data_IF_498675375739
#
_entry.id   IF_498675375739
#
_cell.length_a   1.000
_cell.length_b   1.000
_cell.length_c   1.000
_cell.angle_alpha   90.00
_cell.angle_beta   90.00
_cell.angle_gamma   90.00
#
_symmetry.space_group_name_H-M   'P 1'
#
loop_
_entity.id
_entity.type
_entity.pdbx_description
1 polymer ?
#
# COMPACT_ATOMS: atom_id res chain seq x y z
N UNK A 1 5.92 -0.88 25.35
CA UNK A 1 6.72 -1.69 24.05
C UNK A 1 7.96 -0.97 22.97
N UNK A 2 9.16 -1.77 24.32
CA UNK A 2 10.39 -1.29 24.27
C UNK A 2 11.17 -1.10 22.68
N UNK A 3 11.12 -2.39 21.60
CA UNK A 3 11.50 -2.79 20.59
C UNK A 3 10.85 -2.16 18.97
N UNK A 4 12.00 -1.13 18.31
CA UNK A 4 11.65 -0.97 17.55
C UNK A 4 11.12 -1.16 16.31
N UNK A 5 11.84 -2.84 16.21
CA UNK A 5 11.13 -3.58 15.04
C UNK A 5 9.66 -3.67 15.31
N UNK A 6 9.66 -4.19 16.63
CA UNK A 6 7.65 -4.21 16.94
C UNK A 6 6.82 -3.47 16.77
N UNK A 7 7.16 -2.05 16.95
CA UNK A 7 6.72 -0.74 16.59
C UNK A 7 6.69 -0.84 14.90
N UNK A 8 7.36 -0.87 14.26
CA UNK A 8 7.40 -1.02 12.59
C UNK A 8 6.68 -2.30 12.73
N UNK A 9 6.72 -3.11 12.63
CA UNK A 9 6.04 -4.77 12.44
C UNK A 9 4.39 -4.05 12.75
N UNK A 10 3.91 -3.77 13.88
CA UNK A 10 2.33 -3.31 14.26
C UNK A 10 2.12 -1.95 12.64
N UNK A 11 2.78 -1.22 12.91
CA UNK A 11 2.40 -0.48 11.86
C UNK A 11 1.98 -1.01 10.44
N UNK A 12 3.16 -1.47 9.96
CA UNK A 12 2.84 -2.80 8.81
C UNK A 12 1.53 -3.72 8.66
N UNK A 13 1.41 -4.28 10.10
CA UNK A 13 -0.12 -5.05 10.22
C UNK A 13 -1.26 -4.41 10.17
N UNK A 14 -1.42 -2.82 11.05
CA UNK A 14 -2.14 -1.82 10.88
C UNK A 14 -2.38 -1.54 9.23
N UNK A 15 -1.51 -1.29 8.74
CA UNK A 15 -2.02 -0.49 7.55
C UNK A 15 -2.54 -1.68 6.73
N UNK A 16 -1.80 -3.09 6.96
CA UNK A 16 -2.85 -4.05 5.58
C UNK A 16 -3.99 -4.29 6.54
N UNK A 17 -4.46 -4.47 7.87
CA UNK A 17 -5.97 -4.74 7.99
C UNK A 17 -6.53 -3.41 7.95
N UNK A 18 -5.85 -2.19 7.77
CA UNK A 18 -7.10 -1.13 7.18
C UNK A 18 -7.43 -0.84 6.12
N UNK A 19 -6.42 -1.71 5.16
CA UNK A 19 -6.58 -1.45 3.60
C UNK A 19 -7.51 -2.86 3.05
N UNK A 20 -7.56 -3.78 4.22
CA UNK A 20 -8.56 -4.99 4.40
C UNK A 20 -9.89 -4.52 4.28
N UNK A 21 -9.99 -3.55 5.34
CA UNK A 21 -11.32 -3.27 5.80
C UNK A 21 -11.76 -1.87 4.67
N UNK A 22 -10.93 -1.00 3.88
CA UNK A 22 -11.06 -0.47 2.99
C UNK A 22 -11.50 -1.25 1.58
N UNK A 23 -10.99 -2.11 1.14
CA UNK A 23 -11.50 -3.07 0.07
C UNK A 23 -12.74 -3.76 0.02
N UNK A 24 -13.02 -3.62 1.12
CA UNK A 24 -14.93 -4.20 1.07
C UNK A 24 -15.96 -2.63 1.11
N UNK A 25 -15.47 -1.58 0.47
CA UNK A 25 -16.23 -0.53 0.16
C UNK A 25 -16.68 -0.58 -0.90
N UNK A 26 -18.30 -0.56 -1.33
CA UNK A 26 -18.76 -0.96 -2.31
C UNK A 26 -18.62 0.19 -3.44
N UNK A 27 -18.17 -0.19 -4.66
CA UNK A 27 -17.84 0.84 -5.81
C UNK A 27 -19.00 0.83 -6.86
N UNK A 28 -19.88 0.32 -7.04
CA UNK A 28 -21.30 -0.45 -7.88
C UNK A 28 -21.91 1.00 -8.68
N UNK A 29 -21.58 2.40 -8.06
CA UNK A 29 -22.64 3.16 -8.16
C UNK A 29 -21.43 4.43 -9.45
N UNK A 30 -20.14 3.64 -9.64
CA UNK A 30 -19.57 4.75 -10.32
C UNK A 30 -18.92 3.92 -11.88
N UNK A 31 -18.59 4.84 -12.66
CA UNK A 31 -18.42 4.53 -14.40
C UNK A 31 -16.78 3.70 -14.51
N UNK A 32 -16.27 3.69 -13.22
CA UNK A 32 -14.74 3.27 -12.97
C UNK A 32 -14.59 3.07 -11.34
N UNK A 33 -13.12 2.16 -11.11
CA UNK A 33 -13.12 1.64 -9.65
C UNK A 33 -12.08 2.50 -9.44
N UNK A 34 -11.97 2.73 -8.00
CA UNK A 34 -10.89 3.70 -7.46
C UNK A 34 -10.59 2.60 -6.08
N UNK A 35 -9.35 2.34 -6.47
CA UNK A 35 -8.84 1.21 -5.37
C UNK A 35 -8.09 2.11 -3.92
N UNK A 36 -9.76 1.85 -2.99
CA UNK A 36 -8.98 2.98 -1.70
C UNK A 36 -8.04 1.85 -1.31
N UNK A 37 -7.56 0.39 -1.07
CA UNK A 37 -7.28 -0.31 -0.56
C UNK A 37 -5.44 -0.16 -0.68
N UNK A 38 -5.40 0.53 -1.96
CA UNK A 38 -3.52 1.20 -2.05
C UNK A 38 -3.51 2.10 -0.71
N UNK A 39 -4.00 3.33 -0.56
CA UNK A 39 -3.98 4.02 0.57
C UNK A 39 -3.27 3.75 1.44
N UNK A 40 -3.67 3.05 2.55
CA UNK A 40 -2.60 2.60 3.59
C UNK A 40 -1.25 1.84 3.35
N UNK A 41 -1.21 1.36 2.58
CA UNK A 41 0.10 0.77 1.68
C UNK A 41 0.95 1.87 0.95
N UNK A 42 0.44 3.00 0.34
CA UNK A 42 1.15 4.00 0.29
C UNK A 42 1.48 4.63 1.48
N UNK A 43 0.91 4.79 2.39
CA UNK A 43 0.90 5.55 3.81
C UNK A 43 2.47 4.83 4.24
N UNK A 44 1.95 3.67 4.40
CA UNK A 44 3.10 2.84 5.24
C UNK A 44 4.48 2.65 4.44
N UNK A 45 4.31 2.50 3.01
CA UNK A 45 5.44 2.55 2.52
C UNK A 45 6.35 3.35 2.31
N UNK A 46 5.49 4.67 1.98
CA UNK A 46 6.72 6.02 2.79
C UNK A 46 7.14 6.60 3.68
N UNK A 47 6.46 5.80 4.87
CA UNK A 47 7.09 6.11 6.44
C UNK A 47 7.77 5.06 6.43
N UNK A 48 7.69 4.02 6.40
CA UNK A 48 9.18 2.63 6.43
C UNK A 48 9.99 2.21 5.49
N UNK A 49 9.61 2.63 4.54
CA UNK A 49 10.25 2.65 2.93
C UNK A 49 10.20 1.78 2.43
N UNK A 50 11.10 1.31 1.38
CA UNK A 50 10.79 0.08 0.62
C UNK A 50 10.22 -0.92 0.65
N UNK A 51 11.54 -1.86 1.74
CA UNK A 51 11.44 -2.75 2.19
C UNK A 51 10.03 -3.37 3.04
N UNK A 52 9.45 -2.39 3.81
CA UNK A 52 8.09 -2.82 4.95
C UNK A 52 7.17 -2.55 4.08
N UNK A 53 7.50 -1.69 2.70
CA UNK A 53 6.01 -1.30 2.50
C UNK A 53 6.09 -2.50 1.26
N UNK A 54 6.89 -2.85 0.80
CA UNK A 54 6.73 -3.95 -0.28
C UNK A 54 6.29 -5.27 0.42
N UNK A 55 6.75 -5.85 1.31
CA UNK A 55 6.11 -7.02 2.74
C UNK A 55 4.68 -6.24 3.27
N UNK A 56 4.50 -4.88 3.25
CA UNK A 56 2.63 -4.55 3.59
C UNK A 56 2.13 -5.04 2.35
N UNK A 57 2.43 -4.62 1.09
CA UNK A 57 1.70 -4.70 -0.10
C UNK A 57 1.58 -6.42 -0.62
N UNK A 58 2.52 -6.74 -0.56
CA UNK A 58 2.74 -8.64 -0.98
C UNK A 58 1.72 -9.25 -0.09
N UNK A 59 1.75 -8.71 1.25
CA UNK A 59 1.12 -10.16 2.55
C UNK A 59 -0.40 -9.14 1.78
N UNK A 60 -0.78 -8.15 1.85
CA UNK A 60 -2.39 -7.45 1.50
C UNK A 60 -2.60 -7.94 0.06
N UNK A 61 -1.67 -8.02 -0.87
CA UNK A 61 -2.01 -8.92 -2.18
C UNK A 61 -2.16 -10.49 -2.09
N UNK A 62 -1.79 -11.00 -1.29
CA UNK A 62 -1.87 -12.55 -0.58
C UNK A 62 -3.49 -12.65 -0.50
N UNK A 63 -3.47 -12.00 0.76
CA UNK A 63 -4.46 -12.14 1.35
C UNK A 63 -6.18 -11.54 0.04
N UNK A 64 -5.43 -10.60 -0.05
CA UNK A 64 -6.99 -10.41 -1.51
C UNK A 64 -7.18 -10.89 -2.38
N UNK A 65 -6.35 -12.04 -2.98
CA UNK A 65 -6.43 -13.45 -3.60
C UNK A 65 -7.39 -14.21 -3.31
N UNK A 66 -7.79 -14.26 -1.44
CA UNK A 66 -8.56 -15.18 -0.71
C UNK A 66 -10.03 -14.15 -1.01
N UNK A 67 -9.70 -13.18 -0.40
CA UNK A 67 -10.65 -12.62 0.07
C UNK A 67 -11.94 -11.95 -1.25
N UNK A 68 -11.04 -11.79 -2.55
CA UNK A 68 -11.92 -11.37 -3.82
C UNK A 68 -11.21 -12.45 -4.88
N UNK A 69 -11.60 -13.40 -4.90
CA UNK A 69 -10.89 -14.03 -6.22
C UNK A 69 -11.58 -13.74 -7.14
N UNK A 70 -10.64 -13.51 -8.50
CA UNK A 70 -11.30 -13.14 -9.11
C UNK A 70 -10.61 -14.14 -10.52
N UNK A 71 -11.50 -13.90 -11.79
CA UNK A 71 -10.72 -14.66 -12.82
C UNK A 71 -11.29 -15.92 -12.88
N UNK A 72 -12.55 -16.56 -13.01
CA UNK A 72 -13.87 -17.71 -12.78
C UNK A 72 -12.80 -19.18 -12.50
N UNK A 73 -12.01 -18.82 -11.31
CA UNK A 73 -11.29 -20.01 -11.06
C UNK A 73 -10.43 -20.36 -11.20
N UNK A 74 -9.52 -19.47 -12.21
CA UNK A 74 -7.86 -19.46 -12.54
C UNK A 74 -7.45 -19.24 -11.23
N UNK A 75 -6.42 -19.80 -10.58
CA UNK A 75 -5.39 -19.07 -9.38
C UNK A 75 -4.63 -18.27 -9.95
N UNK A 76 -4.18 -18.72 -11.19
CA UNK A 76 -2.97 -17.80 -12.06
C UNK A 76 -3.44 -16.20 -12.48
N UNK A 77 -4.79 -15.99 -12.44
CA UNK A 77 -5.38 -14.56 -12.69
C UNK A 77 -5.74 -14.30 -11.31
N UNK A 78 -6.42 -14.31 -10.17
CA UNK A 78 -6.52 -13.68 -8.92
C UNK A 78 -5.05 -13.34 -8.17
N UNK A 79 -4.38 -14.33 -8.42
CA UNK A 79 -2.63 -14.33 -8.44
C UNK A 79 -2.29 -12.94 -9.40
N UNK A 80 -2.10 -12.71 -10.21
CA UNK A 80 -1.75 -11.87 -11.04
C UNK A 80 -2.49 -10.69 -10.44
N UNK A 81 -3.72 -10.38 -10.59
CA UNK A 81 -4.65 -9.26 -10.63
C UNK A 81 -4.35 -8.74 -9.06
N UNK A 82 -4.03 -9.66 -8.06
CA UNK A 82 -3.91 -9.09 -6.58
C UNK A 82 -2.55 -8.96 -6.34
N UNK A 83 -2.13 -10.00 -6.31
CA UNK A 83 -0.37 -10.13 -5.65
C UNK A 83 0.42 -9.24 -6.59
N UNK A 84 0.30 -9.23 -7.63
CA UNK A 84 1.59 -8.44 -8.89
C UNK A 84 1.02 -7.20 -8.70
N UNK A 85 -0.02 -7.01 -8.44
CA UNK A 85 -0.74 -5.35 -8.79
C UNK A 85 -0.48 -4.58 -7.48
N UNK A 86 -0.74 -5.47 -6.29
CA UNK A 86 -0.44 -4.75 -5.25
C UNK A 86 0.98 -4.81 -4.41
N UNK A 87 1.63 -6.09 -5.04
CA UNK A 87 3.14 -5.75 -4.67
C UNK A 87 3.65 -4.42 -5.16
N UNK A 88 3.21 -4.22 -6.59
CA UNK A 88 3.87 -2.94 -7.23
C UNK A 88 3.74 -1.62 -6.02
N UNK A 89 2.46 -1.38 -5.42
CA UNK A 89 2.47 -0.42 -4.66
C UNK A 89 3.73 -0.35 -3.76
N UNK A 90 4.07 -1.41 -3.08
CA UNK A 90 5.49 -1.00 -2.25
C UNK A 90 6.68 -0.66 -2.68
N UNK A 91 6.69 -0.51 -4.31
CA UNK A 91 7.79 0.86 -5.02
C UNK A 91 7.47 2.39 -4.63
N UNK A 92 6.37 2.70 -4.12
CA UNK A 92 6.24 4.26 -3.46
C UNK A 92 7.40 4.27 -2.63
N UNK A 93 7.70 3.34 -2.05
CA UNK A 93 8.85 3.30 -0.32
C UNK A 93 10.29 3.71 -1.39
N UNK A 94 10.14 3.73 -2.54
CA UNK A 94 11.97 4.63 -3.21
C UNK A 94 11.71 5.96 -2.56
N UNK A 95 10.55 6.58 -2.46
CA UNK A 95 10.26 8.30 -2.34
C UNK A 95 10.25 8.64 -0.79
N UNK A 96 10.53 7.08 0.19
CA UNK A 96 9.77 7.47 1.65
C UNK A 96 11.32 8.36 2.40
N UNK A 97 13.04 8.47 1.85
CA UNK A 97 13.65 9.10 2.39
C UNK A 97 13.58 10.54 2.33
N UNK A 98 12.97 10.67 0.94
CA UNK A 98 12.85 12.00 0.51
C UNK A 98 11.78 12.32 0.91
N UNK A 99 10.48 12.10 1.55
CA UNK A 99 9.40 12.00 2.07
C UNK A 99 9.58 12.66 3.81
N UNK A 100 9.84 12.04 4.25
CA UNK A 100 10.31 12.05 5.83
C UNK A 100 11.42 13.72 5.63
N UNK A 101 12.21 12.74 5.29
CA UNK A 101 12.78 14.66 5.08
C UNK A 101 12.62 15.47 5.50
N UNK A 102 11.43 15.62 3.90
CA UNK A 102 11.34 17.13 3.55
C UNK A 102 9.52 16.93 4.62
N UNK A 103 9.36 16.26 5.08
CA UNK A 103 8.06 16.62 5.69
C UNK A 103 8.25 17.04 7.18
N UNK A 104 9.86 16.34 8.06
CA UNK A 104 10.18 16.65 8.88
C UNK A 104 10.84 18.13 8.51
N UNK A 105 11.10 18.71 8.04
CA UNK A 105 11.72 20.01 7.63
C UNK A 105 10.51 20.61 6.96
N UNK A 106 9.32 20.66 7.23
CA UNK A 106 8.05 21.23 7.14
C UNK A 106 7.83 22.02 5.37
N UNK A 107 8.75 21.65 4.37
CA UNK A 107 8.95 21.70 2.91
C UNK A 107 7.47 20.94 2.75
N UNK A 108 6.60 21.34 2.79
CA UNK A 108 5.34 21.30 2.22
C UNK A 108 5.01 20.83 0.70
N UNK A 109 5.76 22.01 -0.55
CA UNK A 109 6.05 21.38 -1.49
C UNK A 109 6.31 20.58 -2.31
N UNK A 110 7.98 20.57 -1.60
CA UNK A 110 8.90 19.25 -1.34
C UNK A 110 8.15 17.41 -1.37
N UNK A 111 7.74 17.96 -0.06
CA UNK A 111 6.27 16.73 0.45
C UNK A 111 5.33 16.26 -0.75
N UNK A 112 4.57 17.22 -1.15
CA UNK A 112 3.96 16.76 -1.69
C UNK A 112 4.41 16.54 -3.20
N UNK A 113 5.52 17.09 -4.04
CA UNK A 113 5.85 16.44 -4.71
C UNK A 113 6.46 14.98 -4.76
N UNK A 114 6.93 14.47 -3.62
CA UNK A 114 7.56 13.29 -3.08
C UNK A 114 6.14 12.55 -3.20
N UNK A 115 5.37 12.67 -2.70
CA UNK A 115 4.05 11.80 -2.40
C UNK A 115 3.42 11.36 -3.76
N UNK A 116 2.61 12.63 -4.46
CA UNK A 116 2.93 12.29 -5.67
C UNK A 116 3.27 11.60 -6.54
N UNK A 117 4.73 11.77 -7.19
CA UNK A 117 5.49 10.87 -7.76
C UNK A 117 5.47 9.56 -7.19
N UNK A 118 5.39 9.56 -5.78
CA UNK A 118 5.19 7.65 -5.46
C UNK A 118 3.98 7.50 -5.44
N UNK A 119 3.10 7.92 -5.50
CA UNK A 119 1.39 7.79 -5.93
C UNK A 119 1.31 7.29 -7.36
N UNK A 120 2.08 7.89 -8.45
CA UNK A 120 1.97 7.84 -9.55
C UNK A 120 2.58 6.52 -9.88
N UNK A 121 4.02 5.86 -9.12
CA UNK A 121 4.37 4.79 -9.16
C UNK A 121 3.73 3.57 -8.52
N UNK A 122 2.87 3.80 -7.65
CA UNK A 122 2.50 3.08 -6.66
C UNK A 122 1.48 2.27 -7.91
#
# INVERSE_FOLDING_TARGET
MNSKAVKILLEVLGAVVVSVALSYIPQESLPFFVDLAILPLIFVSLRQGLIWGTIASVLFGLLHVFLHPTGAGFLVVSLHDSFMAYGFVGLSGFFARNTVRTAFNARTSSTTLNVVTASLIA
#
